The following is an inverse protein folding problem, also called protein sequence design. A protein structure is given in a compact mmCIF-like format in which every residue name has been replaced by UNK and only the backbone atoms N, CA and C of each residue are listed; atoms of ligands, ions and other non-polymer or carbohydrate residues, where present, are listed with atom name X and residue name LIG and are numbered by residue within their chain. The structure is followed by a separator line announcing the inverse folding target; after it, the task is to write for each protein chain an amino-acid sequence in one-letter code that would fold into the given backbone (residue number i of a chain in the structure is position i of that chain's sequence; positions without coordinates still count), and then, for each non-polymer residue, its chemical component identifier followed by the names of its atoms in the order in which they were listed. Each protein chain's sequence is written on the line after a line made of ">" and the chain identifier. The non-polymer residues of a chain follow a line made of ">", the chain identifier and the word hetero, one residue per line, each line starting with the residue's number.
data_IF_230667152926
#
_entry.id   IF_230667152926
#
_cell.length_a   1.000
_cell.length_b   1.000
_cell.length_c   1.000
_cell.angle_alpha   90.00
_cell.angle_beta   90.00
_cell.angle_gamma   90.00
#
_symmetry.space_group_name_H-M   'P 1'
#
loop_
_entity.id
_entity.type
_entity.pdbx_description
1 polymer ?
#
# COMPACT_ATOMS: atom_id res chain seq x y z
N UNK A 1 13.58 30.16 -0.39
CA UNK A 1 13.56 29.12 -0.37
C UNK A 1 13.11 28.23 0.40
N UNK A 2 12.79 27.34 1.25
CA UNK A 2 13.21 26.16 2.43
C UNK A 2 13.99 25.53 1.84
N UNK A 3 14.39 25.21 2.70
CA UNK A 3 15.94 23.89 2.13
C UNK A 3 14.81 22.42 2.27
N UNK A 4 14.93 21.60 1.22
CA UNK A 4 13.98 20.56 0.67
C UNK A 4 14.85 19.41 1.85
N UNK A 5 13.58 18.73 2.63
CA UNK A 5 13.67 17.65 3.09
C UNK A 5 14.33 16.30 2.25
N UNK A 6 15.94 15.83 2.93
CA UNK A 6 16.85 15.55 2.55
C UNK A 6 16.01 13.82 3.46
N UNK A 7 15.91 13.08 1.72
CA UNK A 7 15.25 11.16 2.07
C UNK A 7 16.75 10.90 1.32
N UNK A 8 16.10 9.27 1.82
CA UNK A 8 17.09 7.84 0.94
C UNK A 8 16.58 7.63 -0.29
N UNK A 9 15.85 7.77 -0.71
CA UNK A 9 14.79 7.79 -1.86
C UNK A 9 13.66 8.00 -1.94
N UNK A 10 13.09 7.30 -3.20
CA UNK A 10 11.97 7.28 -4.03
C UNK A 10 11.63 5.52 -4.50
N UNK A 11 11.05 4.86 -4.17
CA UNK A 11 10.50 3.87 -4.58
C UNK A 11 9.53 3.70 -5.59
N UNK A 12 9.09 2.48 -6.19
CA UNK A 12 8.19 2.77 -7.42
C UNK A 12 7.70 1.07 -7.22
N UNK A 13 6.43 0.37 -7.28
CA UNK A 13 6.21 -0.77 -7.48
C UNK A 13 5.18 -1.15 -8.71
N UNK A 14 5.24 -1.12 -9.58
CA UNK A 14 4.03 -1.82 -11.00
C UNK A 14 3.07 -3.00 -11.01
N UNK A 15 2.28 -2.95 -11.58
CA UNK A 15 1.63 -4.55 -11.88
C UNK A 15 1.39 -4.83 -10.70
N UNK A 16 0.52 -4.07 -9.89
CA UNK A 16 0.05 -4.35 -8.27
C UNK A 16 -1.09 -4.34 -8.56
N UNK A 17 -2.06 -5.06 -7.51
CA UNK A 17 -3.56 -5.14 -7.31
C UNK A 17 -3.55 -4.87 -6.21
N UNK A 18 -4.51 -4.17 -5.42
CA UNK A 18 -5.33 -4.16 -4.34
C UNK A 18 -7.03 -4.83 -4.05
N UNK A 19 -6.19 -5.68 -3.06
CA UNK A 19 -7.27 -6.98 -2.61
C UNK A 19 -8.06 -6.19 -1.29
N UNK A 20 -9.38 -6.33 -1.20
CA UNK A 20 -9.71 -6.22 -0.04
C UNK A 20 -10.67 -6.74 0.69
N UNK A 21 -10.89 -7.47 2.37
CA UNK A 21 -12.17 -7.93 2.94
C UNK A 21 -12.47 -6.64 3.76
N UNK A 22 -13.55 -6.61 3.58
CA UNK A 22 -14.29 -5.67 4.60
C UNK A 22 -15.32 -5.98 5.59
N UNK A 23 -15.55 -5.36 6.65
CA UNK A 23 -16.11 -5.43 7.52
C UNK A 23 -16.18 -7.11 8.04
N UNK A 24 -14.96 -7.29 8.48
CA UNK A 24 -14.72 -8.48 9.15
C UNK A 24 -15.09 -8.61 10.83
N UNK A 25 -15.45 -9.73 11.19
CA UNK A 25 -15.83 -9.78 12.81
C UNK A 25 -14.51 -9.23 13.73
N UNK A 26 -14.44 -8.72 14.51
CA UNK A 26 -13.37 -8.33 15.83
C UNK A 26 -13.14 -9.70 16.29
N UNK A 27 -12.28 -10.37 15.67
CA UNK A 27 -12.26 -11.97 16.13
C UNK A 27 -10.26 -12.09 16.12
N UNK A 28 -10.00 -13.03 16.82
CA UNK A 28 -8.27 -13.00 17.78
C UNK A 28 -7.75 -13.38 16.36
N UNK A 29 -8.20 -14.30 15.55
CA UNK A 29 -8.43 -15.73 15.36
C UNK A 29 -7.91 -15.27 13.37
N UNK A 30 -8.43 -14.29 13.20
CA UNK A 30 -9.10 -13.87 12.11
C UNK A 30 -8.18 -13.29 11.42
N UNK A 31 -6.42 -12.40 11.86
CA UNK A 31 -5.74 -12.36 10.48
C UNK A 31 -4.60 -13.07 10.77
N UNK A 32 -4.89 -14.55 11.72
CA UNK A 32 -4.06 -16.06 10.93
C UNK A 32 -4.79 -16.73 9.83
N UNK A 33 -6.15 -16.53 10.14
CA UNK A 33 -7.14 -17.45 8.70
C UNK A 33 -6.30 -16.67 7.83
N UNK A 34 -6.83 -15.10 7.38
CA UNK A 34 -6.49 -14.57 6.45
C UNK A 34 -5.47 -14.87 5.66
N UNK A 35 -4.25 -14.31 6.76
CA UNK A 35 -2.97 -14.66 5.53
C UNK A 35 -2.53 -15.67 5.60
N UNK A 36 -3.17 -16.76 6.85
CA UNK A 36 -2.85 -18.21 5.98
C UNK A 36 -3.30 -18.43 4.98
N UNK A 37 -4.48 -18.06 4.58
CA UNK A 37 -5.14 -18.65 3.21
C UNK A 37 -4.80 -17.79 1.89
N UNK A 38 -4.26 -16.80 2.25
CA UNK A 38 -3.50 -16.01 1.29
C UNK A 38 -1.88 -16.88 1.12
N UNK A 39 -0.71 -17.11 1.70
CA UNK A 39 0.10 -17.80 2.01
C UNK A 39 -0.03 -19.38 1.62
N UNK A 40 -1.36 -19.88 1.75
CA UNK A 40 -1.32 -21.63 1.56
C UNK A 40 -1.52 -21.44 -0.51
N UNK A 41 -2.46 -20.34 -0.54
CA UNK A 41 -2.34 -20.13 -2.16
C UNK A 41 -1.01 -19.73 -2.65
N UNK A 42 -0.30 -19.48 -2.34
CA UNK A 42 1.37 -18.97 -2.68
C UNK A 42 0.69 -17.26 -2.80
N UNK A 43 0.54 -16.97 -1.79
CA UNK A 43 0.23 -15.12 -2.79
C UNK A 43 0.78 -14.63 -1.57
N UNK A 44 2.04 -13.71 -2.50
CA UNK A 44 2.89 -12.88 -1.46
C UNK A 44 2.66 -11.35 -1.22
N UNK A 45 2.22 -10.86 0.28
CA UNK A 45 1.80 -9.55 0.16
C UNK A 45 2.28 -8.33 0.29
N UNK A 46 3.05 -7.43 -0.76
CA UNK A 46 3.93 -6.61 -0.66
C UNK A 46 3.56 -5.35 0.60
N UNK A 47 2.23 -5.30 0.69
CA UNK A 47 2.14 -4.16 1.36
C UNK A 47 0.34 -4.42 2.06
N UNK A 48 0.30 -4.20 3.34
CA UNK A 48 -1.03 -4.48 4.48
C UNK A 48 -1.08 -3.63 5.32
N UNK A 49 -2.71 -2.98 5.32
CA UNK A 49 -3.17 -2.36 5.80
C UNK A 49 -4.33 -2.60 6.77
N UNK A 50 -4.36 -2.46 7.79
CA UNK A 50 -5.64 -3.20 8.95
C UNK A 50 -6.36 -1.74 9.09
N UNK A 51 -7.45 -1.87 9.43
CA UNK A 51 -8.13 -0.60 10.18
C UNK A 51 -9.88 -0.94 10.49
N UNK A 52 -10.51 0.06 11.17
CA UNK A 52 -11.72 -0.52 11.78
C UNK A 52 -12.65 0.46 10.79
N UNK A 53 -13.94 -0.03 10.20
CA UNK A 53 -15.38 0.82 10.07
C UNK A 53 -15.75 1.51 10.86
N UNK A 54 -16.75 1.78 10.87
CA UNK A 54 -17.74 2.38 11.53
C UNK A 54 -18.39 1.71 12.82
N UNK A 55 -18.60 0.16 12.09
CA UNK A 55 -19.27 -0.35 13.44
C UNK A 55 -17.96 -1.28 14.09
N UNK A 56 -17.29 -0.99 14.12
CA UNK A 56 -16.27 -1.24 14.49
C UNK A 56 -15.50 -2.97 14.13
N UNK A 57 -15.77 -3.10 12.78
CA UNK A 57 -15.34 -4.01 12.36
C UNK A 57 -14.29 -4.37 11.18
N UNK A 58 -13.28 -4.92 11.24
CA UNK A 58 -11.70 -5.25 10.50
C UNK A 58 -12.14 -5.03 8.89
N UNK A 59 -11.26 -3.98 8.82
CA UNK A 59 -11.22 -4.09 7.23
C UNK A 59 -9.57 -4.13 6.88
N UNK A 60 -9.21 -5.23 5.85
CA UNK A 60 -7.62 -5.78 5.48
C UNK A 60 -7.76 -4.95 4.00
N UNK A 61 -6.65 -4.46 3.76
CA UNK A 61 -6.21 -4.25 2.52
C UNK A 61 -5.18 -4.57 1.92
N UNK A 62 -4.53 -5.16 1.11
CA UNK A 62 -3.66 -6.33 0.44
C UNK A 62 -3.25 -5.38 -0.44
N UNK A 63 -1.84 -4.98 -0.87
CA UNK A 63 -1.53 -4.65 -2.31
C UNK A 63 -0.41 -6.37 -2.18
N UNK A 64 -0.79 -6.70 -3.61
CA UNK A 64 -0.51 -7.70 -4.12
C UNK A 64 0.71 -8.12 -5.45
N UNK A 65 1.08 -8.76 -6.15
CA UNK A 65 1.32 -8.54 -7.08
C UNK A 65 0.00 -9.11 -8.17
N UNK A 66 -0.19 -8.10 -9.36
CA UNK A 66 -1.26 -8.22 -10.16
C UNK A 66 -1.49 -9.59 -10.59
N UNK A 67 -0.49 -10.57 -10.99
CA UNK A 67 -0.75 -11.81 -11.76
C UNK A 67 -1.31 -12.57 -10.98
N UNK A 68 -1.48 -12.14 -9.54
CA UNK A 68 -1.56 -13.50 -8.08
C UNK A 68 -3.09 -13.08 -7.82
N UNK A 69 -4.23 -11.71 -8.58
CA UNK A 69 -5.30 -11.22 -8.32
C UNK A 69 -6.46 -12.37 -8.19
N UNK A 70 -6.28 -13.10 -9.21
CA UNK A 70 -7.26 -14.24 -9.40
C UNK A 70 -7.24 -14.88 -8.23
N UNK A 71 -5.95 -15.62 -7.94
CA UNK A 71 -5.98 -16.59 -6.90
C UNK A 71 -6.26 -16.03 -5.48
N UNK A 72 -5.43 -14.61 -4.97
CA UNK A 72 -5.87 -14.10 -3.68
C UNK A 72 -7.13 -13.47 -3.76
N UNK A 73 -8.18 -13.58 -4.49
CA UNK A 73 -9.82 -13.52 -4.39
C UNK A 73 -10.59 -14.78 -4.21
N UNK A 74 -10.00 -15.67 -4.98
CA UNK A 74 -10.24 -17.14 -5.01
C UNK A 74 -10.07 -17.69 -3.40
N UNK A 75 -9.06 -17.41 -3.01
CA UNK A 75 -8.55 -17.68 -1.26
C UNK A 75 -9.04 -16.82 -0.53
N UNK A 76 -9.50 -15.50 -0.46
CA UNK A 76 -10.27 -14.89 0.72
C UNK A 76 -11.76 -15.48 0.29
N UNK A 77 -12.78 -15.34 -0.58
CA UNK A 77 -13.97 -16.17 -0.70
C UNK A 77 -14.13 -17.30 -0.50
N UNK A 78 -13.19 -18.32 -0.18
CA UNK A 78 -13.45 -18.96 0.16
C UNK A 78 -13.20 -19.27 2.24
N UNK A 79 -12.57 -18.52 2.41
CA UNK A 79 -12.63 -18.21 4.20
C UNK A 79 -13.73 -17.16 4.62
N UNK A 80 -14.36 -16.41 3.82
CA UNK A 80 -15.47 -15.49 4.06
C UNK A 80 -16.33 -15.74 4.58
N UNK A 81 -16.92 -16.48 4.58
CA UNK A 81 -18.17 -17.08 5.73
C UNK A 81 -17.71 -17.06 7.01
N UNK A 82 -15.79 -17.81 7.13
CA UNK A 82 -15.10 -18.55 8.30
C UNK A 82 -14.82 -17.31 9.07
N UNK A 83 -14.45 -16.43 8.68
CA UNK A 83 -14.10 -14.81 9.22
C UNK A 83 -15.37 -14.08 9.62
N UNK A 84 -16.37 -14.28 9.07
CA UNK A 84 -17.79 -13.60 9.04
C UNK A 84 -17.53 -12.24 8.14
N UNK A 85 -17.02 -12.39 6.90
CA UNK A 85 -16.58 -10.95 6.28
C UNK A 85 -17.63 -10.66 5.44
N UNK A 86 -17.92 -8.90 5.15
CA UNK A 86 -19.09 -8.82 4.07
C UNK A 86 -18.32 -9.02 3.00
N UNK A 87 -17.75 -8.35 2.08
CA UNK A 87 -17.26 -8.24 1.40
C UNK A 87 -15.86 -8.72 0.89
N UNK A 88 -15.48 -9.05 -0.91
CA UNK A 88 -14.17 -9.22 -0.80
C UNK A 88 -14.52 -8.38 -2.33
N UNK A 89 -13.35 -7.11 -2.12
CA UNK A 89 -13.50 -6.35 -3.83
C UNK A 89 -11.63 -6.19 -4.07
N UNK A 90 -11.52 -5.45 -5.24
CA UNK A 90 -10.26 -5.42 -5.62
C UNK A 90 -10.03 -4.18 -6.40
N UNK A 91 -8.83 -3.96 -7.04
CA UNK A 91 -8.09 -2.73 -7.72
C UNK A 91 -7.65 -3.13 -8.71
N UNK A 92 -7.07 -3.60 -9.99
CA UNK A 92 -6.22 -3.82 -10.53
C UNK A 92 -5.45 -2.79 -10.89
N UNK A 93 -4.58 -3.08 -11.56
CA UNK A 93 -3.60 -1.34 -12.45
C UNK A 93 -3.30 -0.76 -11.21
N UNK A 94 -2.68 -0.88 -10.25
CA UNK A 94 -2.03 -0.12 -9.27
C UNK A 94 -0.83 0.17 -9.47
N UNK A 95 -0.20 0.68 -8.53
CA UNK A 95 1.39 1.02 -8.29
C UNK A 95 2.00 1.63 -6.58
N UNK A 96 2.57 0.63 -6.00
CA UNK A 96 3.17 1.65 -4.71
C UNK A 96 4.20 2.50 -4.84
N UNK A 97 3.99 3.45 -4.42
CA UNK A 97 5.13 4.47 -4.55
C UNK A 97 5.23 4.57 -3.28
N UNK A 98 6.74 4.98 -2.63
CA UNK A 98 7.47 4.60 -1.24
C UNK A 98 8.26 6.20 -1.13
N UNK A 99 8.51 6.63 -0.21
CA UNK A 99 9.45 7.49 0.26
C UNK A 99 10.56 6.60 1.35
N UNK A 100 11.64 7.10 1.64
CA UNK A 100 12.35 6.03 2.03
C UNK A 100 13.61 6.72 2.94
N UNK A 101 14.37 6.39 4.05
CA UNK A 101 15.27 7.07 4.15
C UNK A 101 15.71 6.81 6.30
N UNK A 102 16.51 7.45 6.29
CA UNK A 102 16.85 6.81 7.99
C UNK A 102 15.94 7.90 8.91
N UNK A 103 15.87 7.53 10.13
CA UNK A 103 14.97 8.28 11.34
C UNK A 103 13.68 8.81 10.47
N UNK A 104 13.17 7.66 9.96
CA UNK A 104 11.72 8.73 9.24
C UNK A 104 10.85 9.12 11.06
N UNK A 105 10.93 8.15 11.86
CA UNK A 105 10.34 8.29 13.01
C UNK A 105 10.80 9.55 14.03
N UNK A 106 12.04 10.41 13.30
CA UNK A 106 12.38 11.65 14.16
C UNK A 106 12.27 12.71 13.23
N UNK A 107 11.37 12.67 12.19
CA UNK A 107 11.16 13.26 11.08
C UNK A 107 9.70 13.38 10.55
N UNK A 108 8.87 14.32 11.50
CA UNK A 108 7.60 13.92 11.64
C UNK A 108 6.70 14.50 10.24
N UNK A 109 7.59 15.49 9.70
CA UNK A 109 7.43 16.63 8.07
C UNK A 109 6.63 15.18 7.47
N UNK A 110 7.73 14.64 6.72
CA UNK A 110 8.07 13.57 5.89
C UNK A 110 7.20 13.65 5.03
N UNK A 111 5.82 12.70 5.98
CA UNK A 111 4.12 12.29 5.40
C UNK A 111 3.58 13.38 5.47
N UNK A 112 3.76 14.25 5.56
CA UNK A 112 2.82 16.02 5.41
C UNK A 112 3.45 16.39 3.95
N UNK A 113 4.89 16.35 3.87
CA UNK A 113 5.16 16.87 2.69
C UNK A 113 4.77 15.43 1.35
N UNK A 114 5.04 14.70 1.44
CA UNK A 114 4.81 13.59 0.92
C UNK A 114 3.27 13.96 -0.01
N UNK A 115 2.46 14.07 1.04
CA UNK A 115 0.85 13.96 0.64
C UNK A 115 0.41 15.16 0.13
N UNK A 116 1.09 16.32 0.47
CA UNK A 116 0.91 17.56 -0.32
C UNK A 116 1.27 17.58 -1.56
N UNK A 117 2.33 17.13 -1.37
CA UNK A 117 3.29 16.88 -3.23
C UNK A 117 2.46 15.88 -4.08
N UNK A 118 1.62 15.17 -3.84
CA UNK A 118 0.61 14.49 -4.11
C UNK A 118 -0.43 15.00 -4.70
N UNK A 119 -1.31 15.61 -3.91
CA UNK A 119 -2.00 16.69 -3.93
C UNK A 119 -2.01 17.64 -4.93
N UNK A 120 -0.92 18.54 -4.46
CA UNK A 120 -0.43 19.66 -5.50
C UNK A 120 -0.87 19.19 -7.52
N UNK A 121 -1.02 17.73 -7.96
CA UNK A 121 -0.64 17.17 -8.84
C UNK A 121 -2.03 16.58 -9.20
N UNK A 122 -2.87 16.66 -8.40
CA UNK A 122 -4.26 15.77 -8.02
C UNK A 122 -4.02 13.96 -8.02
N UNK A 123 -2.97 13.34 -7.64
CA UNK A 123 -2.84 11.83 -7.25
C UNK A 123 -3.49 11.97 -5.85
N UNK A 124 -4.69 11.05 -5.82
CA UNK A 124 -5.33 10.45 -4.83
C UNK A 124 -4.46 9.21 -4.55
N UNK A 125 -4.80 9.17 -3.29
CA UNK A 125 -3.94 7.62 -2.16
C UNK A 125 -5.28 6.90 -2.02
N UNK A 126 -5.18 5.55 -2.80
CA UNK A 126 -5.97 4.23 -2.21
C UNK A 126 -5.58 3.42 -0.85
N UNK A 127 -4.29 3.83 -0.27
CA UNK A 127 -3.99 3.25 1.26
C UNK A 127 -2.96 3.85 1.25
N UNK A 128 -2.71 3.75 2.84
CA UNK A 128 -1.41 4.50 3.13
C UNK A 128 -0.56 3.80 3.96
N UNK A 129 0.46 2.91 4.16
CA UNK A 129 1.14 2.17 5.11
C UNK A 129 2.28 3.09 5.57
N UNK A 130 2.60 2.74 6.87
CA UNK A 130 4.62 3.22 7.01
C UNK A 130 5.55 1.64 7.80
N UNK A 131 6.62 2.00 7.66
CA UNK A 131 7.53 1.48 8.54
C UNK A 131 8.18 2.44 9.26
N UNK A 132 9.24 1.65 10.11
CA UNK A 132 10.12 2.69 10.48
C UNK A 132 11.37 3.51 9.59
N UNK A 133 11.14 3.48 8.33
CA UNK A 133 12.14 3.90 7.49
C UNK A 133 11.34 4.08 6.64
N UNK A 134 10.37 4.40 5.92
CA UNK A 134 9.46 4.83 5.10
C UNK A 134 8.06 4.63 5.27
N UNK A 135 7.45 6.01 4.28
CA UNK A 135 6.11 5.82 4.09
C UNK A 135 5.74 5.45 2.91
N UNK A 136 4.75 4.68 2.54
CA UNK A 136 4.36 3.89 1.41
C UNK A 136 2.71 4.43 0.96
N UNK A 137 2.10 4.89 0.12
CA UNK A 137 0.79 4.78 -0.55
C UNK A 137 0.81 3.97 -1.81
N UNK A 138 -0.41 3.37 -2.17
CA UNK A 138 -1.20 2.79 -3.35
C UNK A 138 -1.64 3.79 -3.88
N UNK A 139 -1.34 3.93 -5.71
CA UNK A 139 -1.71 5.15 -6.38
C UNK A 139 -2.35 3.92 -7.26
N UNK A 140 -3.56 5.00 -8.15
CA UNK A 140 -3.79 4.57 -9.79
C UNK A 140 -2.04 4.49 -10.46
N UNK A 141 -2.11 3.24 -11.53
CA UNK A 141 -1.28 3.31 -12.21
C UNK A 141 -0.96 4.58 -13.29
N UNK A 142 -1.98 4.61 -13.66
CA UNK A 142 -1.52 5.82 -14.47
C UNK A 142 -1.22 7.02 -13.66
N UNK A 143 -1.27 7.35 -13.02
CA UNK A 143 -0.65 8.54 -11.84
C UNK A 143 0.60 8.55 -11.05
N UNK A 144 1.63 7.28 -11.64
CA UNK A 144 2.30 7.41 -10.95
C UNK A 144 3.16 7.83 -11.84
N UNK A 145 3.62 8.46 -12.60
CA UNK A 145 4.86 9.51 -13.32
C UNK A 145 4.84 10.77 -12.72
N UNK A 146 3.64 11.01 -12.67
CA UNK A 146 2.73 12.69 -11.93
C UNK A 146 3.43 12.41 -10.59
N UNK A 147 3.18 11.76 -9.73
CA UNK A 147 3.52 11.26 -8.40
C UNK A 147 4.83 11.03 -7.84
N UNK A 148 5.55 10.51 -8.74
CA UNK A 148 7.05 10.74 -8.87
C UNK A 148 7.62 11.61 -8.85
N UNK A 149 7.17 12.40 -10.11
CA UNK A 149 8.02 13.82 -10.39
C UNK A 149 7.78 14.70 -9.26
N UNK A 150 6.52 14.85 -8.75
CA UNK A 150 6.70 15.92 -7.89
C UNK A 150 6.78 15.54 -6.42
N UNK A 151 7.49 13.96 -5.96
CA UNK A 151 7.97 13.71 -4.85
C UNK A 151 9.31 14.21 -4.81
N UNK A 152 9.86 13.84 -6.20
CA UNK A 152 11.09 14.73 -6.59
C UNK A 152 11.64 15.92 -6.51
N UNK A 153 10.36 16.72 -6.69
CA UNK A 153 10.65 17.98 -6.63
C UNK A 153 10.22 18.34 -4.92
N UNK A 154 9.43 17.97 -4.26
CA UNK A 154 9.27 17.88 -2.67
C UNK A 154 10.52 17.40 -1.78
N UNK A 155 11.67 16.18 -2.95
CA UNK A 155 12.78 15.96 -1.16
C UNK A 155 13.67 16.14 -2.16
N UNK A 156 14.89 16.55 -1.40
CA UNK A 156 15.75 15.86 -2.00
C UNK A 156 16.63 14.57 -1.63
N UNK A 157 16.32 13.63 -3.04
CA UNK A 157 16.47 12.10 -2.84
C UNK A 157 17.88 12.15 -4.49
N UNK A 158 18.61 11.33 -3.53
CA UNK A 158 19.93 10.99 -4.63
C UNK A 158 19.82 10.26 -5.48
N UNK A 159 18.53 8.97 -5.26
CA UNK A 159 18.84 8.41 -6.43
C UNK A 159 17.53 8.91 -7.19
N UNK A 160 17.04 8.33 -8.58
CA UNK A 160 15.96 8.06 -9.19
C UNK A 160 15.86 7.06 -9.30
N UNK A 161 14.56 6.33 -9.07
CA UNK A 161 14.20 4.89 -8.96
C UNK A 161 14.95 3.79 -9.64
N UNK A 162 15.47 2.79 -8.91
CA UNK A 162 15.16 1.56 -9.62
C UNK A 162 13.79 0.50 -9.54
N UNK A 163 13.35 0.50 -10.80
CA UNK A 163 12.28 -0.44 -11.01
C UNK A 163 12.49 -1.51 -9.74
N UNK A 164 11.96 -1.69 -8.74
CA UNK A 164 11.26 -2.87 -8.46
C UNK A 164 10.87 -3.84 -9.58
N UNK A 165 11.73 -5.09 -9.30
CA UNK A 165 11.19 -6.19 -10.29
C UNK A 165 10.09 -6.61 -10.41
N UNK A 166 9.10 -6.98 -11.35
CA UNK A 166 7.75 -6.95 -11.56
C UNK A 166 7.65 -8.56 -11.32
N UNK A 167 8.01 -9.59 -10.30
CA UNK A 167 8.36 -10.64 -10.01
C UNK A 167 8.47 -10.71 -8.79
N UNK A 168 8.06 -11.44 -7.87
CA UNK A 168 9.16 -11.78 -6.64
C UNK A 168 9.27 -13.25 -6.83
#
# INVERSE_FOLDING_TARGET
>A
MEEKIKVGGIMQSDGRAIVKLLSVADRTDTPGIILGALGNSNVNIEFLVESTDLDGLANFTFCIDEGDLERAVAALETIKAEVDAKVVTYIPDVSVVSVFGPHFRERPRISGVMFSALASVGVNTLAISTSISSVSCVVDTKSVDAAIDALYEAFDAPHRVRQRAKSY
#
